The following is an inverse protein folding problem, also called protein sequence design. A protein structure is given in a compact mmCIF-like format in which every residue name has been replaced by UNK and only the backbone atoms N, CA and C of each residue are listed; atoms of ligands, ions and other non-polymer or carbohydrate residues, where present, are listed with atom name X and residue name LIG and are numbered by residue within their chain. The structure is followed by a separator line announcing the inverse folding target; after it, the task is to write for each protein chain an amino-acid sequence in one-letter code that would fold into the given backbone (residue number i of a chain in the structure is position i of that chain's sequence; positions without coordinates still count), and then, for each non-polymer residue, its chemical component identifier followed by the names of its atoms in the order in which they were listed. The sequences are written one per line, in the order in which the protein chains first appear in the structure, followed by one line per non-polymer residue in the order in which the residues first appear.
data_IF_378094329274
#
_entry.id   IF_378094329274
#
_cell.length_a   1.000
_cell.length_b   1.000
_cell.length_c   1.000
_cell.angle_alpha   90.00
_cell.angle_beta   90.00
_cell.angle_gamma   90.00
#
_symmetry.space_group_name_H-M   'P 1'
#
loop_
_entity.id
_entity.type
_entity.pdbx_description
1 polymer ?
#
# COMPACT_ATOMS: atom_id res chain seq x y z
N UNK A 1 6.49 27.07 -10.14
CA UNK A 1 5.93 25.62 -9.35
C UNK A 1 6.38 24.64 -9.32
N UNK A 2 7.62 24.18 -10.68
CA UNK A 2 7.98 23.36 -10.66
C UNK A 2 9.09 23.30 -9.35
N UNK A 3 9.98 24.48 -9.40
CA UNK A 3 11.25 24.19 -8.21
C UNK A 3 10.54 24.05 -6.50
N UNK A 4 9.54 24.56 -6.57
CA UNK A 4 8.96 24.32 -5.16
C UNK A 4 8.26 23.07 -5.10
N UNK A 5 7.68 22.60 -6.03
CA UNK A 5 7.54 20.80 -5.85
C UNK A 5 8.84 20.05 -5.77
N UNK A 6 9.77 19.40 -6.39
CA UNK A 6 11.03 19.43 -6.50
C UNK A 6 11.70 19.48 -5.08
N UNK A 7 11.95 20.74 -4.34
CA UNK A 7 12.24 21.09 -3.17
C UNK A 7 11.62 20.43 -1.77
N UNK A 8 9.99 20.59 -2.19
CA UNK A 8 9.25 19.70 -1.29
C UNK A 8 9.34 18.65 -1.69
N UNK A 9 9.56 17.58 -2.43
CA UNK A 9 10.17 16.21 -2.56
C UNK A 9 11.44 15.53 -2.05
N UNK A 10 11.92 16.76 -2.08
CA UNK A 10 13.57 16.61 -1.98
C UNK A 10 13.44 16.69 -0.31
N UNK A 11 12.84 17.53 0.52
CA UNK A 11 12.38 17.86 1.90
C UNK A 11 11.79 16.70 2.42
N UNK A 12 10.89 15.99 1.70
CA UNK A 12 10.26 14.71 2.28
C UNK A 12 11.07 13.73 2.06
N UNK A 13 12.06 13.64 0.87
CA UNK A 13 12.73 12.23 0.75
C UNK A 13 13.87 11.92 2.06
N UNK A 14 14.46 13.87 2.05
CA UNK A 14 15.34 13.78 3.53
C UNK A 14 15.22 13.69 4.55
N UNK A 15 13.60 14.30 4.83
CA UNK A 15 12.70 13.70 6.14
C UNK A 15 12.92 12.03 6.78
N UNK A 16 12.05 11.38 5.82
CA UNK A 16 12.21 9.76 5.33
C UNK A 16 13.76 9.26 5.61
N UNK A 17 14.47 9.75 5.18
CA UNK A 17 16.39 9.03 5.20
C UNK A 17 16.33 9.74 6.85
N UNK A 18 16.34 10.68 7.31
CA UNK A 18 16.43 11.28 8.55
C UNK A 18 15.88 9.97 10.00
N UNK A 19 14.69 9.79 9.74
CA UNK A 19 13.94 8.93 10.60
C UNK A 19 13.71 7.67 10.21
N UNK A 20 14.24 7.16 8.92
CA UNK A 20 14.22 5.96 8.59
C UNK A 20 12.51 5.04 8.37
N UNK A 21 11.74 5.89 8.30
CA UNK A 21 10.22 5.49 8.23
C UNK A 21 9.74 6.08 6.92
N UNK A 22 8.55 5.73 6.28
CA UNK A 22 7.99 5.96 5.35
C UNK A 22 6.97 7.33 5.61
N UNK A 23 7.36 7.81 6.47
CA UNK A 23 6.37 9.34 6.89
C UNK A 23 5.68 10.06 5.83
N UNK A 24 5.92 9.96 4.92
CA UNK A 24 5.01 10.92 3.96
C UNK A 24 3.97 10.62 3.32
N UNK A 25 4.08 8.71 2.85
CA UNK A 25 3.02 8.31 2.54
C UNK A 25 1.75 7.77 3.88
N UNK A 26 3.08 7.08 4.96
CA UNK A 26 1.87 7.28 6.31
C UNK A 26 1.10 8.46 6.70
N UNK A 27 1.34 9.26 6.45
CA UNK A 27 0.53 10.89 6.77
C UNK A 27 -0.61 10.77 5.62
N UNK A 28 -0.20 10.54 4.15
CA UNK A 28 -1.18 10.57 3.05
C UNK A 28 -2.06 9.29 3.41
N UNK A 29 -1.74 8.11 3.81
CA UNK A 29 -3.11 7.01 4.53
C UNK A 29 -3.46 7.64 5.65
N UNK A 30 -3.05 8.25 6.52
CA UNK A 30 -4.08 9.04 7.56
C UNK A 30 -4.99 9.65 7.27
N UNK A 31 -4.54 10.84 6.70
CA UNK A 31 -5.51 11.71 5.91
C UNK A 31 -6.41 10.90 5.01
N UNK A 32 -6.38 10.06 3.92
CA UNK A 32 -7.43 9.52 3.22
C UNK A 32 -8.11 8.56 3.84
N UNK A 33 -7.75 7.89 5.44
CA UNK A 33 -8.72 7.38 5.98
C UNK A 33 -9.22 8.30 6.75
N UNK A 34 -8.98 9.23 7.39
CA UNK A 34 -9.88 10.34 7.91
C UNK A 34 -11.19 11.26 7.07
N UNK A 35 -10.52 11.28 5.62
CA UNK A 35 -11.40 12.08 4.79
C UNK A 35 -12.36 10.83 4.11
N UNK A 36 -12.30 9.96 4.13
CA UNK A 36 -13.10 8.81 4.29
C UNK A 36 -14.14 8.26 5.22
N UNK A 37 -13.62 8.78 6.54
CA UNK A 37 -14.85 8.39 7.37
C UNK A 37 -13.81 6.86 8.18
N UNK A 38 -13.05 6.64 8.12
CA UNK A 38 -12.01 5.37 8.34
C UNK A 38 -12.15 5.56 9.51
N UNK A 39 -12.63 4.02 10.00
CA UNK A 39 -12.32 3.34 11.27
C UNK A 39 -11.05 2.50 11.98
N UNK A 40 -10.47 2.69 12.62
CA UNK A 40 -9.50 2.73 13.26
C UNK A 40 -9.65 0.92 13.36
N UNK A 41 -9.28 -0.38 12.65
CA UNK A 41 -9.42 -1.45 13.16
C UNK A 41 -8.70 -2.44 14.12
N UNK A 42 -8.42 -3.41 15.05
CA UNK A 42 -7.34 -3.75 15.58
C UNK A 42 -6.77 -4.87 14.73
N UNK A 43 -5.82 -5.25 15.27
CA UNK A 43 -4.83 -6.66 14.57
C UNK A 43 -3.99 -5.91 13.53
N UNK A 44 -3.46 -4.97 13.71
CA UNK A 44 -2.30 -3.99 12.87
C UNK A 44 -1.23 -4.97 13.35
N UNK A 45 0.09 -5.38 12.59
CA UNK A 45 0.75 -5.72 13.21
C UNK A 45 1.98 -4.28 13.80
N UNK A 46 3.07 -4.54 14.46
CA UNK A 46 3.84 -3.40 15.41
C UNK A 46 4.30 -2.41 14.01
N UNK A 47 3.86 -1.34 14.43
CA UNK A 47 4.44 -0.15 13.87
C UNK A 47 3.40 0.17 12.80
N UNK A 48 2.61 -0.82 12.78
CA UNK A 48 1.30 -0.65 11.82
C UNK A 48 0.51 -0.18 12.18
N UNK A 49 -0.58 0.80 11.27
CA UNK A 49 -2.01 1.07 11.06
C UNK A 49 -3.16 0.97 10.03
N UNK A 50 -3.96 -0.16 10.64
CA UNK A 50 -5.25 -0.61 10.04
C UNK A 50 -6.61 0.35 10.20
N UNK A 51 -6.91 0.55 9.07
CA UNK A 51 -8.24 1.32 8.64
C UNK A 51 -9.20 0.76 7.78
N UNK A 52 -10.34 0.72 8.60
CA UNK A 52 -11.48 -0.12 7.24
C UNK A 52 -11.92 1.61 6.60
N UNK A 53 -12.30 1.72 5.25
CA UNK A 53 -12.64 3.25 4.74
C UNK A 53 -14.02 2.20 3.44
N UNK A 54 -15.22 3.18 3.60
CA UNK A 54 -16.09 2.37 3.09
C UNK A 54 -15.75 2.33 1.28
N UNK A 55 -14.78 2.73 0.92
CA UNK A 55 -13.83 2.92 -0.48
C UNK A 55 -12.96 3.13 -0.69
N UNK A 56 -12.22 3.13 -2.18
CA UNK A 56 -10.65 2.84 -2.18
C UNK A 56 -10.67 3.83 -3.57
N UNK A 57 -10.37 5.23 -3.34
CA UNK A 57 -10.10 5.82 -5.11
C UNK A 57 -8.84 4.72 -5.75
N UNK A 58 -9.20 4.16 -6.49
CA UNK A 58 -8.02 3.22 -7.52
C UNK A 58 -8.15 3.54 -8.44
N UNK A 59 -6.92 3.84 -9.12
CA UNK A 59 -6.95 3.70 -11.06
C UNK A 59 -7.03 2.41 -11.68
N UNK A 60 -7.76 1.87 -12.26
CA UNK A 60 -8.68 1.13 -12.83
C UNK A 60 -8.83 0.05 -12.29
N UNK A 61 -9.17 -0.38 -11.33
CA UNK A 61 -10.01 -1.45 -10.67
C UNK A 61 -10.17 -1.34 -9.28
N UNK A 62 -11.30 -2.29 -8.96
CA UNK A 62 -11.67 -2.39 -7.33
C UNK A 62 -10.35 -2.74 -6.16
N UNK A 63 -9.76 -1.71 -5.65
CA UNK A 63 -9.21 -2.24 -4.31
C UNK A 63 -9.52 -2.95 -3.36
N UNK A 64 -9.39 -4.20 -2.81
CA UNK A 64 -9.69 -4.41 -1.68
C UNK A 64 -8.85 -4.00 -0.28
N UNK A 65 -7.92 -3.75 -0.79
CA UNK A 65 -6.99 -3.24 -0.22
C UNK A 65 -6.27 -1.82 -0.43
N UNK A 66 -5.15 -1.01 0.12
CA UNK A 66 -4.20 -0.51 -0.42
C UNK A 66 -3.71 0.13 1.26
N UNK A 67 -2.14 0.14 0.41
CA UNK A 67 -1.04 0.18 1.50
C UNK A 67 -0.04 1.50 1.04
N UNK A 68 -0.40 2.47 2.22
CA UNK A 68 0.29 3.95 1.77
C UNK A 68 0.99 4.09 3.38
N UNK A 69 2.49 3.63 2.98
CA UNK A 69 3.79 3.95 4.10
C UNK A 69 3.38 2.45 4.76
N UNK A 70 3.17 2.89 6.08
CA UNK A 70 3.03 2.01 7.37
C UNK A 70 1.30 2.24 7.41
N UNK A 71 0.64 2.19 6.91
CA UNK A 71 -1.12 2.99 6.75
C UNK A 71 -1.52 1.75 5.73
N UNK A 72 -2.12 0.95 6.17
CA UNK A 72 -3.14 -0.30 5.39
C UNK A 72 -4.95 0.01 5.63
N UNK A 73 -5.28 0.55 4.24
CA UNK A 73 -6.94 1.12 4.21
C UNK A 73 -7.47 -0.43 3.55
N UNK A 74 -8.57 -0.81 4.27
CA UNK A 74 -9.38 -1.89 3.71
C UNK A 74 -10.43 -1.49 3.64
N UNK A 75 -10.84 -2.42 2.19
CA UNK A 75 -12.58 -2.30 1.91
C UNK A 75 -13.57 -2.72 2.44
N UNK A 76 -14.91 -3.21 2.72
CA UNK A 76 -15.64 -4.31 2.93
C UNK A 76 -15.52 -5.50 2.05
N UNK A 77 -14.74 -5.58 0.76
CA UNK A 77 -14.53 -6.75 -0.04
C UNK A 77 -13.14 -7.25 0.98
N UNK A 78 -12.46 -6.43 1.55
CA UNK A 78 -11.12 -7.39 2.23
C UNK A 78 -11.59 -8.69 3.36
N UNK A 79 -12.70 -8.21 3.44
CA UNK A 79 -13.39 -9.69 4.65
C UNK A 79 -13.97 -11.05 3.89
N UNK A 80 -13.35 -11.66 4.92
CA UNK A 80 -14.04 -13.05 4.93
C UNK A 80 -14.59 -13.74 5.94
N UNK A 81 -15.76 -14.30 5.72
CA UNK A 81 -16.64 -14.72 6.53
C UNK A 81 -16.19 -16.74 7.21
N UNK A 82 -15.58 -16.82 8.27
CA UNK A 82 -14.88 -17.99 8.93
C UNK A 82 -15.88 -18.09 10.15
N UNK A 83 -16.29 -19.30 9.92
CA UNK A 83 -17.22 -19.76 11.23
C UNK A 83 -18.23 -18.85 11.42
N UNK A 84 -18.76 -18.01 11.07
CA UNK A 84 -19.97 -16.81 11.59
C UNK A 84 -18.94 -15.79 11.92
N UNK A 85 -17.49 -15.63 11.53
CA UNK A 85 -16.87 -14.30 12.34
C UNK A 85 -16.33 -13.67 10.66
N UNK A 86 -16.53 -12.21 11.10
CA UNK A 86 -15.92 -11.63 9.81
C UNK A 86 -14.76 -11.34 9.95
N UNK A 87 -13.79 -11.40 9.31
CA UNK A 87 -12.28 -10.50 10.00
C UNK A 87 -11.26 -10.78 8.29
N UNK A 88 -10.58 -9.58 8.24
CA UNK A 88 -10.18 -9.83 6.99
C UNK A 88 -8.94 -10.49 6.54
N UNK A 89 -8.83 -10.65 5.34
CA UNK A 89 -8.37 -12.32 5.15
C UNK A 89 -6.98 -12.34 5.54
N UNK A 90 -6.32 -13.03 6.04
CA UNK A 90 -5.05 -13.38 6.05
C UNK A 90 -4.12 -13.52 4.84
N UNK A 91 -3.96 -13.78 4.51
CA UNK A 91 -3.81 -13.28 3.06
C UNK A 91 -3.55 -12.47 2.11
N UNK A 92 -4.43 -11.83 2.71
CA UNK A 92 -4.56 -9.83 2.07
C UNK A 92 -3.73 -9.35 3.38
N UNK A 93 -4.08 -9.34 4.54
CA UNK A 93 -3.49 -8.58 5.00
C UNK A 93 -1.67 -9.16 5.10
N UNK A 94 -1.25 -10.40 5.00
CA UNK A 94 0.29 -10.70 4.03
C UNK A 94 0.75 -10.15 3.23
N UNK A 95 -0.07 -9.89 2.23
CA UNK A 95 -0.02 -9.21 0.94
C UNK A 95 0.46 -7.79 1.26
N UNK A 96 -0.52 -7.03 2.25
CA UNK A 96 -0.07 -5.59 2.42
C UNK A 96 0.94 -4.96 3.60
N UNK A 97 1.63 -6.12 4.37
CA UNK A 97 2.04 -6.64 5.29
C UNK A 97 3.58 -5.93 4.27
N UNK A 98 3.62 -7.06 2.87
CA UNK A 98 4.80 -7.04 2.30
C UNK A 98 5.06 -5.68 1.79
N UNK A 99 3.86 -5.01 1.46
CA UNK A 99 4.10 -3.45 1.14
C UNK A 99 4.67 -2.69 2.30
N UNK A 100 4.19 -2.34 3.07
CA UNK A 100 4.86 -2.08 4.39
C UNK A 100 6.10 -2.32 4.20
N UNK A 101 6.77 -3.04 4.47
CA UNK A 101 7.85 -3.82 4.32
C UNK A 101 8.66 -3.26 3.18
N UNK A 102 7.73 -3.06 2.09
CA UNK A 102 8.52 -2.71 0.87
C UNK A 102 9.10 -0.98 0.84
N UNK A 103 7.85 -0.07 1.76
CA UNK A 103 7.51 0.88 1.50
C UNK A 103 8.57 1.55 3.35
N UNK A 104 8.84 0.66 3.89
CA UNK A 104 10.47 0.53 4.89
C UNK A 104 11.60 0.50 4.25
N UNK A 105 11.36 -0.51 3.51
CA UNK A 105 13.27 -0.78 2.30
C UNK A 105 13.39 0.28 1.23
N UNK A 106 12.45 0.67 0.56
CA UNK A 106 12.43 1.70 -0.05
C UNK A 106 12.07 3.18 -0.05
N UNK A 107 11.93 3.49 1.64
CA UNK A 107 10.91 4.75 1.83
C UNK A 107 9.60 5.47 0.66
N UNK A 108 9.17 6.51 0.76
CA UNK A 108 8.20 6.60 -0.04
C UNK A 108 8.10 6.76 -1.75
N UNK A 109 9.07 7.82 -1.49
CA UNK A 109 9.96 7.99 -2.83
C UNK A 109 10.12 6.84 -3.90
N UNK A 110 10.94 6.38 -3.09
CA UNK A 110 11.14 4.82 -3.63
C UNK A 110 10.42 3.61 -3.63
N UNK A 111 9.96 3.83 -3.38
CA UNK A 111 8.81 2.99 -3.53
C UNK A 111 7.75 3.36 -4.79
N UNK A 112 6.98 4.77 -4.61
CA UNK A 112 6.30 5.18 -6.04
C UNK A 112 6.92 5.26 -7.05
N UNK A 113 8.63 5.82 -7.05
CA UNK A 113 9.12 5.88 -8.95
C UNK A 113 9.45 4.43 -8.90
N UNK A 114 9.40 3.42 -8.35
CA UNK A 114 9.93 2.22 -8.65
C UNK A 114 8.29 1.41 -9.17
N UNK A 115 7.09 1.38 -8.24
CA UNK A 115 6.04 1.07 -8.65
C UNK A 115 5.25 1.53 -10.01
N UNK A 116 5.61 2.64 -10.54
CA UNK A 116 5.01 3.77 -11.53
C UNK A 116 5.75 3.25 -12.80
N UNK A 117 6.78 3.47 -12.63
CA UNK A 117 8.00 3.28 -13.47
C UNK A 117 7.88 1.70 -14.27
N UNK A 118 8.08 0.86 -13.25
CA UNK A 118 7.37 -0.69 -13.18
C UNK A 118 5.94 -1.32 -14.19
N UNK A 119 5.18 -0.17 -13.27
CA UNK A 119 4.01 -0.05 -14.55
C UNK A 119 3.59 0.26 -15.85
N UNK A 120 4.33 1.45 -15.65
CA UNK A 120 3.96 2.65 -17.21
C UNK A 120 5.25 1.66 -18.03
N UNK A 121 6.26 0.89 -17.75
CA UNK A 121 6.84 -0.15 -18.53
C UNK A 121 6.05 -1.16 -19.53
N UNK A 122 4.71 -1.93 -18.06
CA UNK A 122 4.08 -2.99 -18.45
C UNK A 122 3.00 -2.80 -18.97
N UNK A 123 2.84 -0.95 -19.05
CA UNK A 123 1.73 -0.73 -20.43
C UNK A 123 1.97 -0.88 -21.64
N UNK A 124 3.51 -0.35 -21.68
CA UNK A 124 3.89 0.09 -22.97
C UNK A 124 4.04 -1.31 -23.43
N UNK A 125 4.95 -2.57 -22.72
CA UNK A 125 5.09 -4.02 -23.03
C UNK A 125 3.47 -4.31 -23.67
N UNK A 126 2.53 -4.54 -22.85
CA UNK A 126 1.53 -5.40 -22.47
C UNK A 126 0.33 -4.70 -23.19
N UNK A 127 0.05 -3.44 -23.45
CA UNK A 127 -1.34 -3.12 -23.30
C UNK A 127 -2.17 -3.46 -22.93
N UNK A 128 -1.99 -4.17 -21.47
CA UNK A 128 -2.79 -4.85 -20.63
C UNK A 128 -2.60 -4.32 -19.19
N UNK A 129 -3.39 -3.47 -18.59
CA UNK A 129 -3.12 -2.59 -17.45
C UNK A 129 -3.24 -3.94 -15.84
N UNK A 130 -3.83 -5.01 -16.14
CA UNK A 130 -3.82 -5.68 -15.53
C UNK A 130 -2.72 -6.70 -15.32
N UNK A 131 -2.55 -7.56 -17.01
CA UNK A 131 -0.98 -8.00 -17.00
C UNK A 131 -0.10 -7.24 -16.22
N UNK A 132 0.10 -5.60 -16.93
CA UNK A 132 1.20 -4.81 -16.37
C UNK A 132 1.14 -5.01 -14.58
N UNK A 133 0.29 -4.54 -13.90
CA UNK A 133 0.19 -4.93 -12.82
C UNK A 133 0.30 -6.52 -12.03
N UNK A 134 0.11 -7.46 -12.74
CA UNK A 134 0.59 -8.90 -12.43
C UNK A 134 2.02 -9.02 -12.73
N UNK A 135 2.83 -8.58 -13.57
CA UNK A 135 3.88 -8.52 -13.90
C UNK A 135 4.99 -7.68 -12.72
N UNK A 136 4.66 -6.97 -11.83
CA UNK A 136 5.26 -5.94 -11.30
C UNK A 136 5.75 -7.06 -9.89
N UNK A 137 7.51 -6.62 -10.01
CA UNK A 137 8.06 -7.32 -9.20
C UNK A 137 7.64 -7.23 -7.49
N UNK A 138 7.39 -5.98 -7.28
CA UNK A 138 6.92 -5.71 -6.12
C UNK A 138 5.41 -6.65 -5.71
N UNK A 139 4.71 -6.67 -6.53
CA UNK A 139 3.28 -7.11 -6.45
C UNK A 139 3.76 -8.57 -6.26
N UNK A 140 4.50 -9.36 -6.65
CA UNK A 140 4.73 -10.36 -6.95
C UNK A 140 5.32 -11.15 -5.92
N UNK A 141 6.29 -10.13 -5.34
CA UNK A 141 6.85 -10.46 -3.40
C UNK A 141 5.62 -10.24 -2.79
N UNK A 142 4.72 -9.11 -2.99
CA UNK A 142 3.39 -9.46 -2.24
C UNK A 142 2.78 -10.91 -2.51
N UNK A 143 2.27 -10.91 -3.32
CA UNK A 143 1.76 -12.34 -3.51
C UNK A 143 2.44 -13.51 -3.23
N UNK A 144 3.90 -13.37 -3.23
CA UNK A 144 4.19 -14.47 -2.73
C UNK A 144 4.67 -14.83 -1.04
N UNK A 145 3.96 -13.54 -0.25
CA UNK A 145 4.20 -13.44 1.15
C UNK A 145 2.86 -13.68 1.37
N UNK A 146 1.78 -13.68 0.40
CA UNK A 146 0.37 -13.81 0.87
C UNK A 146 0.18 -15.55 1.09
N UNK A 147 0.87 -16.24 -0.35
CA UNK A 147 0.97 -17.78 -0.29
C UNK A 147 1.18 -18.20 1.08
N UNK A 148 2.52 -17.33 1.69
CA UNK A 148 3.06 -18.05 3.05
C UNK A 148 2.81 -17.36 4.55
N UNK A 149 1.42 -17.20 4.82
CA UNK A 149 0.83 -16.05 5.58
C UNK A 149 1.80 -16.60 6.98
N UNK A 150 2.57 -17.57 7.15
CA UNK A 150 3.41 -17.77 8.52
C UNK A 150 4.38 -17.16 8.95
N UNK A 151 5.00 -16.34 7.34
CA UNK A 151 6.35 -16.03 7.71
C UNK A 151 6.85 -14.58 7.62
N UNK A 152 5.74 -13.92 7.65
CA UNK A 152 5.01 -12.26 7.83
C UNK A 152 4.97 -11.57 8.79
#
# INVERSE_FOLDING_TARGET
MLPLYLAACGLACGLERLHGRPFVASLMGHLVARTLGGRRLAGAAEGETLYEVAWLPAVGFRAAAQTWGEVVLVTPEAYRVTSGERRVSPDLLAHERCHVAQFRRLTSFGFWVRYAAAWAWGLLRYRDPFRAYWDLALEREARAAAARPDDA
#
